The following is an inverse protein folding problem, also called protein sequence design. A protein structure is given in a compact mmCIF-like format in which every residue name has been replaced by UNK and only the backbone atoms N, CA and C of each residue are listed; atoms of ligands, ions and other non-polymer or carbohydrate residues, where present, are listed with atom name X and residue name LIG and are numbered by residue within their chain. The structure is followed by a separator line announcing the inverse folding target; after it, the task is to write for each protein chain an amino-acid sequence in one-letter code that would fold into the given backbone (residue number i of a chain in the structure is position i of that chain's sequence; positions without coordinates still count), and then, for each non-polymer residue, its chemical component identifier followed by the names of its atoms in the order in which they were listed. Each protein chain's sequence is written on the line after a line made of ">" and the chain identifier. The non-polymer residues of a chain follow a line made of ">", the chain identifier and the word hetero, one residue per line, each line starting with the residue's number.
data_IF_497304325285
#
_entry.id   IF_497304325285
#
_cell.length_a   1.000
_cell.length_b   1.000
_cell.length_c   1.000
_cell.angle_alpha   90.00
_cell.angle_beta   90.00
_cell.angle_gamma   90.00
#
_symmetry.space_group_name_H-M   'P 1'
#
loop_
_entity.id
_entity.type
_entity.pdbx_description
1 polymer ?
#
# COMPACT_ATOMS: atom_id res chain seq x y z
N UNK A 1 17.69 14.53 -3.10
CA UNK A 1 16.20 15.14 -3.54
C UNK A 1 14.81 14.52 -3.45
N UNK A 2 14.18 14.96 -3.11
CA UNK A 2 13.71 14.32 -2.18
C UNK A 2 13.06 13.38 -3.50
N UNK A 3 12.76 12.75 -2.70
CA UNK A 3 12.33 11.48 -3.53
C UNK A 3 11.01 11.83 -3.78
N UNK A 4 11.31 12.08 -5.09
CA UNK A 4 9.90 11.50 -6.12
C UNK A 4 9.42 10.28 -6.06
N UNK A 5 7.97 10.62 -5.97
CA UNK A 5 7.39 8.97 -5.95
C UNK A 5 8.07 7.96 -7.29
N UNK A 6 8.10 8.14 -7.80
CA UNK A 6 8.80 7.26 -8.82
C UNK A 6 10.16 6.76 -8.40
N UNK A 7 10.88 7.41 -7.71
CA UNK A 7 12.00 6.82 -7.31
C UNK A 7 11.77 5.59 -6.31
N UNK A 8 10.60 5.62 -6.18
CA UNK A 8 10.00 4.55 -4.97
C UNK A 8 9.98 3.39 -6.26
N UNK A 9 9.78 3.67 -7.25
CA UNK A 9 9.31 2.35 -8.14
C UNK A 9 10.55 2.25 -8.96
N UNK A 10 11.85 3.05 -9.18
CA UNK A 10 12.99 3.03 -9.67
C UNK A 10 13.41 1.90 -8.72
N UNK A 11 13.38 0.70 -9.78
CA UNK A 11 14.14 -0.38 -9.11
C UNK A 11 15.23 -0.65 -9.64
N UNK A 12 16.04 -1.41 -9.17
CA UNK A 12 17.65 -1.89 -10.24
C UNK A 12 16.83 -3.39 -10.76
N UNK A 13 15.94 -4.28 -10.50
CA UNK A 13 15.62 -5.07 -11.13
C UNK A 13 14.05 -4.86 -11.95
N UNK A 14 13.91 -5.68 -13.03
CA UNK A 14 12.47 -5.58 -13.55
C UNK A 14 11.86 -5.51 -12.67
N UNK A 15 10.36 -4.85 -12.72
CA UNK A 15 8.91 -5.78 -11.83
C UNK A 15 9.04 -6.86 -11.63
N UNK A 16 8.99 -7.90 -12.71
CA UNK A 16 8.96 -8.84 -12.56
C UNK A 16 10.10 -9.83 -11.52
N UNK A 17 10.73 -9.22 -11.12
CA UNK A 17 11.88 -10.06 -10.22
C UNK A 17 11.00 -9.59 -8.71
N UNK A 18 10.62 -8.65 -8.60
CA UNK A 18 9.69 -8.56 -6.95
C UNK A 18 8.76 -9.14 -6.52
N UNK A 19 9.14 -9.42 -5.38
CA UNK A 19 8.91 -10.84 -4.64
C UNK A 19 7.88 -10.53 -3.26
N UNK A 20 7.98 -9.40 -2.75
CA UNK A 20 7.31 -8.38 -1.60
C UNK A 20 6.76 -7.40 -2.04
N UNK A 21 5.40 -7.13 -1.18
CA UNK A 21 4.70 -6.17 -1.14
C UNK A 21 5.52 -4.74 -1.55
N UNK A 22 5.18 -3.57 -2.14
CA UNK A 22 5.96 -2.47 -2.74
C UNK A 22 4.75 -1.24 -1.75
N UNK A 23 5.21 -0.26 -1.04
CA UNK A 23 4.50 0.43 -0.78
C UNK A 23 4.22 1.33 -2.18
N UNK A 24 2.77 1.76 -1.75
CA UNK A 24 2.93 2.92 -2.19
C UNK A 24 2.21 4.08 -2.11
N UNK A 25 3.28 5.25 -1.36
CA UNK A 25 3.25 6.53 -0.78
C UNK A 25 2.11 7.67 -1.62
N UNK A 26 1.86 8.29 -0.50
CA UNK A 26 0.89 9.02 -0.86
C UNK A 26 -0.88 8.62 -1.67
N UNK A 27 -0.85 7.49 -1.10
CA UNK A 27 -2.46 7.33 -1.74
C UNK A 27 -3.37 7.71 -0.20
N UNK A 28 -4.30 8.71 -0.17
CA UNK A 28 -4.79 9.08 0.45
C UNK A 28 -6.22 8.88 -0.06
N UNK A 29 -7.38 8.40 1.35
CA UNK A 29 -8.75 8.44 0.92
C UNK A 29 -9.32 9.55 1.74
N UNK A 30 -11.00 9.80 1.22
CA UNK A 30 -11.62 10.95 2.00
C UNK A 30 -11.69 10.45 3.58
N UNK A 31 -11.81 10.94 4.60
CA UNK A 31 -12.35 10.05 6.36
C UNK A 31 -13.27 9.51 6.28
N UNK A 32 -12.80 7.98 6.62
CA UNK A 32 -13.77 6.39 6.80
C UNK A 32 -14.56 6.75 5.68
N UNK A 33 -14.41 7.04 4.43
CA UNK A 33 -14.62 6.84 2.85
C UNK A 33 -13.55 5.76 1.92
N UNK A 34 -13.82 5.33 1.47
CA UNK A 34 -13.60 4.47 0.06
C UNK A 34 -12.85 5.59 -1.32
N UNK A 35 -13.17 6.94 -0.78
CA UNK A 35 -12.85 8.13 -1.93
C UNK A 35 -11.71 8.54 -1.79
N UNK A 36 -11.04 8.46 -3.25
CA UNK A 36 -9.41 8.72 -3.36
C UNK A 36 -9.33 10.38 -3.37
N UNK A 37 -8.43 10.88 -2.70
CA UNK A 37 -7.90 12.18 -2.34
C UNK A 37 -7.43 13.16 -4.12
N UNK A 38 -7.50 14.07 -3.99
CA UNK A 38 -6.98 14.66 -5.29
C UNK A 38 -5.55 14.15 -5.45
N UNK A 39 -4.92 14.10 -4.17
CA UNK A 39 -3.55 14.02 -3.97
C UNK A 39 -2.80 12.79 -4.64
N UNK A 40 -3.93 11.73 -4.37
CA UNK A 40 -3.34 10.21 -4.58
C UNK A 40 -3.08 9.57 -5.82
N UNK A 41 -3.94 11.19 -6.99
CA UNK A 41 -3.90 10.81 -8.48
C UNK A 41 -2.30 11.10 -8.64
N UNK A 42 -1.21 11.94 -8.44
CA UNK A 42 -0.21 11.40 -8.33
C UNK A 42 0.38 10.29 -8.33
N UNK A 43 0.86 9.77 -7.51
CA UNK A 43 0.90 8.32 -7.12
C UNK A 43 0.52 6.97 -7.84
N UNK A 44 -0.97 7.39 -8.46
CA UNK A 44 -1.41 6.64 -8.85
C UNK A 44 -1.40 6.62 -10.44
N UNK A 45 -0.84 7.70 -10.97
CA UNK A 45 -0.60 7.94 -12.39
C UNK A 45 0.81 7.69 -13.02
N UNK A 46 1.57 7.54 -11.52
CA UNK A 46 3.22 7.04 -11.90
C UNK A 46 2.90 5.24 -11.77
N UNK A 47 1.86 5.06 -10.68
CA UNK A 47 1.67 3.40 -11.20
C UNK A 47 1.14 3.08 -12.19
N UNK A 48 0.53 3.88 -12.69
CA UNK A 48 0.02 3.34 -14.18
C UNK A 48 1.19 3.39 -15.34
N UNK A 49 1.59 4.56 -15.15
CA UNK A 49 3.45 4.26 -15.98
C UNK A 49 4.18 2.98 -15.82
N UNK A 50 4.21 3.00 -14.42
CA UNK A 50 5.08 1.52 -14.30
C UNK A 50 4.63 -0.12 -14.77
N UNK A 51 3.13 0.27 -14.98
CA UNK A 51 2.60 -0.81 -15.36
C UNK A 51 2.17 -0.89 -16.63
N UNK A 52 2.67 0.47 -17.39
CA UNK A 52 2.59 0.61 -18.51
C UNK A 52 4.28 -0.30 -19.48
N UNK A 53 5.13 0.18 -18.57
CA UNK A 53 6.24 -0.24 -18.85
C UNK A 53 6.66 -1.71 -18.06
N UNK A 54 5.29 -2.38 -17.87
CA UNK A 54 5.87 -3.73 -17.60
C UNK A 54 4.46 -4.67 -18.25
N UNK A 55 4.18 -4.39 -18.70
CA UNK A 55 2.71 -5.34 -19.45
C UNK A 55 2.41 -6.35 -19.23
N UNK A 56 3.68 -7.45 -18.37
CA UNK A 56 2.93 -8.20 -18.75
C UNK A 56 3.20 -9.25 -16.91
N UNK A 57 3.03 -8.05 -16.26
CA UNK A 57 2.97 -8.07 -14.42
C UNK A 57 1.46 -8.12 -14.42
N UNK A 58 0.73 -8.87 -13.69
CA UNK A 58 -0.45 -8.89 -12.67
C UNK A 58 -0.22 -8.48 -11.89
N UNK A 59 -0.85 -7.66 -10.84
CA UNK A 59 -0.58 -7.24 -9.41
C UNK A 59 -1.56 -7.66 -8.27
N UNK A 60 -1.77 -7.90 -6.98
CA UNK A 60 -2.56 -7.48 -6.63
C UNK A 60 -2.55 -5.87 -5.64
N UNK A 61 -3.52 -4.94 -5.45
CA UNK A 61 -3.74 -3.55 -4.85
C UNK A 61 -4.17 -3.90 -3.41
N UNK A 62 -3.13 -3.38 -2.67
CA UNK A 62 -3.39 -4.02 -1.04
C UNK A 62 -4.00 -3.02 -0.28
N UNK A 63 -5.20 -3.07 0.69
CA UNK A 63 -5.02 -1.56 1.62
C UNK A 63 -5.32 -2.35 2.97
N UNK A 64 -4.66 -1.43 3.84
CA UNK A 64 -4.54 -1.77 5.22
C UNK A 64 -5.55 -1.35 6.49
N UNK A 65 -5.75 -0.92 7.44
CA UNK A 65 -5.96 -0.67 8.05
C UNK A 65 -5.28 -0.94 9.61
N UNK A 66 -5.31 0.03 10.43
CA UNK A 66 -4.95 -0.03 11.78
C UNK A 66 -5.81 -0.89 12.52
N UNK A 67 -5.45 -1.01 14.00
CA UNK A 67 -6.48 -2.00 14.67
C UNK A 67 -7.50 -1.49 15.42
N UNK A 68 -7.59 0.22 15.28
CA UNK A 68 -8.73 0.35 16.07
C UNK A 68 -9.86 0.25 14.89
N UNK A 69 -11.15 -0.23 15.85
CA UNK A 69 -12.57 0.07 15.29
C UNK A 69 -12.93 -1.08 15.21
N UNK A 70 -14.03 -1.27 14.43
CA UNK A 70 -14.38 -2.86 14.39
C UNK A 70 -13.98 -3.40 13.25
N UNK A 71 -13.45 -4.64 13.24
CA UNK A 71 -13.10 -5.53 12.40
C UNK A 71 -13.60 -5.69 11.53
N UNK A 72 -14.66 -6.11 11.31
CA UNK A 72 -15.48 -6.15 9.91
C UNK A 72 -15.34 -5.12 9.23
N UNK A 73 -16.02 -3.77 9.72
CA UNK A 73 -15.96 -2.61 9.02
C UNK A 73 -14.82 -2.17 8.40
N UNK A 74 -13.69 -2.68 9.59
CA UNK A 74 -12.60 -2.19 8.62
C UNK A 74 -11.83 -3.03 7.13
N UNK A 75 -12.02 -4.32 7.66
CA UNK A 75 -12.03 -5.04 6.32
C UNK A 75 -12.84 -4.73 5.12
N UNK A 76 -14.17 -4.59 5.37
CA UNK A 76 -15.25 -3.90 4.13
C UNK A 76 -14.62 -2.55 3.85
N UNK A 77 -14.25 -1.65 4.61
CA UNK A 77 -13.83 -0.29 3.83
C UNK A 77 -12.39 -0.28 3.76
N UNK A 78 -11.86 -1.27 3.74
CA UNK A 78 -10.18 -1.42 2.94
C UNK A 78 -10.09 -2.33 1.77
N UNK A 79 -11.47 -3.41 1.55
CA UNK A 79 -11.56 -3.71 0.71
C UNK A 79 -12.55 -2.83 -0.42
N UNK A 80 -13.34 -1.87 -0.25
CA UNK A 80 -13.80 -0.63 -1.09
C UNK A 80 -12.70 0.52 -1.19
N UNK A 81 -11.82 0.21 -0.49
CA UNK A 81 -10.45 1.44 -0.69
C UNK A 81 -9.65 1.16 -2.16
N UNK A 82 -9.43 -0.33 -2.10
CA UNK A 82 -8.88 -1.46 -2.65
C UNK A 82 -9.41 -1.18 -4.31
N UNK A 83 -10.53 -1.58 -3.93
CA UNK A 83 -11.40 -1.29 -5.24
C UNK A 83 -11.48 0.23 -6.08
N UNK A 84 -11.35 1.04 -4.95
CA UNK A 84 -11.40 2.61 -5.76
C UNK A 84 -10.05 2.62 -6.44
N UNK A 85 -9.21 2.20 -5.78
CA UNK A 85 -7.56 2.11 -6.64
C UNK A 85 -7.54 1.78 -7.72
N UNK A 86 -7.53 0.12 -7.78
CA UNK A 86 -8.37 -0.55 -9.05
C UNK A 86 -9.13 0.00 -10.00
N UNK A 87 -10.39 1.05 -9.66
CA UNK A 87 -11.13 2.36 -10.76
C UNK A 87 -10.03 2.85 -11.53
N UNK A 88 -9.17 3.11 -10.44
CA UNK A 88 -8.86 4.49 -10.83
C UNK A 88 -7.57 4.11 -12.21
N UNK A 89 -7.08 2.82 -11.71
CA UNK A 89 -5.90 2.51 -12.87
C UNK A 89 -6.46 1.77 -14.13
N UNK A 90 -7.58 1.32 -14.09
CA UNK A 90 -8.52 1.12 -15.03
C UNK A 90 -9.23 2.23 -15.70
N UNK A 91 -9.35 3.29 -15.26
CA UNK A 91 -10.09 4.48 -16.29
C UNK A 91 -8.95 4.92 -16.75
N UNK A 92 -7.50 4.85 -16.10
CA UNK A 92 -5.96 5.12 -16.65
C UNK A 92 -5.63 4.32 -18.20
N UNK A 93 -6.49 3.32 -18.12
CA UNK A 93 -6.24 2.47 -18.68
C UNK A 93 -5.36 1.02 -18.90
N UNK A 94 -5.54 0.38 -17.60
CA UNK A 94 -4.92 -0.75 -17.47
C UNK A 94 -5.88 -1.61 -17.13
N UNK A 95 -5.79 -2.77 -18.16
CA UNK A 95 -6.91 -4.08 -17.81
C UNK A 95 -7.12 -4.69 -16.72
N UNK A 96 -8.33 -5.01 -16.51
CA UNK A 96 -8.87 -5.12 -15.85
C UNK A 96 -8.23 -6.42 -15.07
N UNK A 97 -8.06 -7.05 -15.58
CA UNK A 97 -7.54 -8.73 -15.84
C UNK A 97 -5.96 -8.55 -14.89
N UNK A 98 -5.58 -7.35 -15.05
CA UNK A 98 -3.76 -7.18 -14.35
C UNK A 98 -4.11 -6.84 -13.25
N UNK A 99 -5.61 -6.79 -12.77
CA UNK A 99 -5.62 -6.19 -11.14
C UNK A 99 -6.67 -6.52 -10.08
N UNK A 100 -5.95 -6.77 -9.55
CA UNK A 100 -7.12 -7.52 -8.17
C UNK A 100 -7.08 -6.95 -7.11
N UNK A 101 -8.01 -6.52 -6.45
CA UNK A 101 -8.17 -5.42 -5.36
C UNK A 101 -7.99 -6.66 -4.10
N UNK A 102 -7.61 -6.07 -2.78
CA UNK A 102 -7.67 -6.89 -1.51
C UNK A 102 -8.03 -6.00 -0.56
N UNK A 103 -8.96 -6.10 0.22
CA UNK A 103 -8.92 -5.13 1.67
C UNK A 103 -8.33 -6.47 2.74
N UNK A 104 -7.21 -5.97 3.37
CA UNK A 104 -7.19 -6.73 4.52
C UNK A 104 -7.71 -6.41 5.91
N UNK A 105 -7.85 -4.90 5.87
CA UNK A 105 -8.22 -4.80 7.16
C UNK A 105 -6.92 -4.39 8.02
N UNK A 106 -7.05 -5.03 9.25
CA UNK A 106 -5.87 -5.56 10.20
C UNK A 106 -5.24 -6.35 10.40
N UNK A 107 -5.84 -7.02 8.87
CA UNK A 107 -5.33 -8.99 9.74
C UNK A 107 -3.53 -9.09 9.15
N UNK A 108 -3.12 -7.96 8.36
CA UNK A 108 -1.31 -8.12 8.00
C UNK A 108 -0.79 -6.76 8.45
N UNK A 109 -0.44 -6.44 9.79
CA UNK A 109 0.61 -5.73 10.45
C UNK A 109 1.90 -5.49 9.48
N UNK A 110 1.89 -4.08 9.52
CA UNK A 110 3.15 -4.01 8.79
C UNK A 110 4.58 -4.52 9.38
N UNK A 111 5.69 -5.15 8.96
CA UNK A 111 6.87 -5.70 9.21
C UNK A 111 7.81 -4.44 9.08
N UNK A 112 8.50 -4.07 9.34
CA UNK A 112 9.39 -2.98 9.66
C UNK A 112 10.46 -3.36 8.58
N UNK A 113 10.86 -2.25 7.83
CA UNK A 113 11.85 -2.54 6.82
C UNK A 113 13.38 -1.09 7.25
N UNK A 114 13.93 -1.40 6.29
CA UNK A 114 15.11 -0.13 6.70
C UNK A 114 14.30 1.65 5.89
N UNK A 115 13.35 1.13 4.83
CA UNK A 115 12.73 2.41 4.75
C UNK A 115 11.72 2.47 5.69
N UNK A 116 10.92 2.14 6.46
CA UNK A 116 10.12 2.61 7.66
C UNK A 116 10.76 3.38 8.65
N UNK A 117 11.87 3.16 9.08
CA UNK A 117 12.78 3.78 10.26
C UNK A 117 12.91 4.93 9.57
N UNK A 118 12.70 5.54 8.28
CA UNK A 118 12.65 7.12 7.99
C UNK A 118 11.98 7.45 8.65
N UNK A 119 10.51 7.13 8.84
CA UNK A 119 9.44 7.51 9.90
C UNK A 119 9.26 7.37 11.33
N UNK A 120 9.72 6.29 11.43
CA UNK A 120 9.97 5.60 13.01
C UNK A 120 11.33 5.13 13.55
N UNK A 121 12.35 5.67 13.82
CA UNK A 121 13.61 5.68 14.00
C UNK A 121 14.03 4.80 15.16
N UNK A 122 12.73 5.06 15.88
CA UNK A 122 12.50 3.94 17.33
C UNK A 122 12.13 2.41 16.96
N UNK A 123 11.92 1.99 15.91
CA UNK A 123 11.66 0.71 15.92
C UNK A 123 12.81 0.00 14.93
N UNK A 124 12.86 -1.13 15.10
CA UNK A 124 13.94 -2.08 14.56
C UNK A 124 13.86 -2.67 12.88
N UNK A 125 14.29 -2.99 12.07
CA UNK A 125 14.16 -4.00 11.02
C UNK A 125 13.13 -5.27 11.21
N UNK A 126 12.18 -5.97 10.95
CA UNK A 126 11.58 -6.81 11.42
C UNK A 126 10.73 -6.66 12.45
N UNK A 127 10.53 -5.71 13.22
CA UNK A 127 9.42 -5.58 14.02
C UNK A 127 8.21 -5.70 12.94
N UNK A 128 7.16 -6.19 14.08
CA UNK A 128 5.68 -6.44 13.58
C UNK A 128 5.03 -5.78 14.22
N UNK A 129 4.48 -4.91 13.56
CA UNK A 129 3.40 -3.89 14.44
C UNK A 129 1.60 -4.41 14.35
N UNK A 130 1.98 -5.45 15.16
CA UNK A 130 0.65 -6.17 15.60
C UNK A 130 0.11 -5.17 16.88
N UNK A 131 -1.38 -5.12 17.32
CA UNK A 131 -1.66 -4.48 18.08
C UNK A 131 -1.14 -4.55 19.50
N UNK A 132 -0.62 -5.90 20.04
CA UNK A 132 -0.12 -5.86 21.65
C UNK A 132 1.57 -5.06 21.37
N UNK A 133 1.98 -5.35 20.14
CA UNK A 133 3.58 -4.40 19.97
C UNK A 133 3.22 -3.42 20.40
N UNK A 134 2.28 -2.54 19.55
CA UNK A 134 2.13 -1.25 19.61
C UNK A 134 1.40 -0.92 20.63
N UNK A 135 0.30 -1.37 21.65
CA UNK A 135 0.40 -1.20 22.94
C UNK A 135 1.48 -0.73 23.98
N UNK A 136 2.31 -1.49 23.83
CA UNK A 136 3.61 -1.36 24.43
C UNK A 136 4.87 -0.07 24.64
N UNK A 137 4.16 1.01 23.19
CA UNK A 137 4.60 1.92 23.14
C UNK A 137 4.07 2.55 23.69
N UNK A 138 5.03 4.37 23.80
CA UNK A 138 4.38 5.50 24.07
C UNK A 138 3.37 5.98 23.29
N UNK A 139 2.64 6.58 23.65
CA UNK A 139 1.09 7.16 22.98
C UNK A 139 1.64 7.69 21.40
N UNK A 140 2.81 8.54 21.79
CA UNK A 140 3.14 9.27 20.45
C UNK A 140 3.59 7.90 19.35
N UNK A 141 4.57 6.89 19.90
CA UNK A 141 5.05 6.12 18.89
C UNK A 141 3.92 5.13 18.19
N UNK A 142 3.02 5.00 19.47
CA UNK A 142 1.47 4.42 18.98
C UNK A 142 1.23 4.89 18.07
N UNK A 143 1.08 6.12 17.49
CA UNK A 143 0.36 6.55 16.79
C UNK A 143 0.95 6.92 15.42
N UNK A 144 1.80 6.63 15.34
CA UNK A 144 3.06 6.82 14.55
C UNK A 144 2.96 5.27 13.58
N UNK A 145 3.24 4.22 14.53
CA UNK A 145 2.68 2.92 14.38
C UNK A 145 1.71 2.44 13.52
N UNK A 146 0.58 3.39 14.14
CA UNK A 146 -0.65 3.05 13.66
C UNK A 146 -1.21 3.73 12.17
N UNK A 147 -0.10 4.66 12.14
CA UNK A 147 -0.12 5.65 10.54
C UNK A 147 0.42 4.53 9.57
N UNK A 148 1.26 3.74 10.06
CA UNK A 148 2.43 3.40 8.95
C UNK A 148 1.92 2.11 8.31
N UNK A 149 0.66 1.30 9.20
CA UNK A 149 -0.22 0.57 9.49
C UNK A 149 -1.63 0.62 8.39
N UNK A 150 -1.60 1.77 8.18
CA UNK A 150 -2.74 2.39 7.00
C UNK A 150 -2.30 2.89 6.34
N UNK A 151 -2.23 1.88 5.28
CA UNK A 151 -1.19 1.39 4.01
C UNK A 151 -1.82 0.94 2.48
N UNK A 152 -1.50 1.13 1.98
CA UNK A 152 -1.89 0.91 0.29
C UNK A 152 -0.58 0.66 0.13
N UNK A 153 -0.62 -1.09 -0.49
CA UNK A 153 0.58 -1.32 -1.21
C UNK A 153 0.49 -2.59 -2.99
N UNK A 154 0.97 -2.54 -3.47
CA UNK A 154 1.12 -3.32 -4.42
C UNK A 154 1.85 -4.80 -4.08
N UNK A 155 1.28 -6.01 -4.77
CA UNK A 155 2.02 -7.02 -4.95
C UNK A 155 2.14 -7.59 -6.33
N UNK A 156 3.32 -7.73 -6.82
CA UNK A 156 3.27 -9.03 -8.28
C UNK A 156 2.91 -10.13 -8.13
N UNK A 157 1.83 -10.71 -8.71
CA UNK A 157 0.84 -11.74 -8.80
C UNK A 157 1.18 -12.89 -9.89
N UNK A 158 1.56 -12.00 -10.94
CA UNK A 158 2.18 -13.08 -12.17
C UNK A 158 2.83 -12.05 -13.07
N UNK A 159 4.18 -12.68 -14.04
CA UNK A 159 5.01 -11.62 -14.86
C UNK A 159 4.83 -12.32 -15.86
N UNK A 160 3.60 -13.00 -16.59
CA UNK A 160 3.27 -13.86 -17.94
C UNK A 160 2.17 -13.73 -18.15
N UNK A 161 1.42 -12.27 -18.06
CA UNK A 161 0.82 -11.72 -18.75
C UNK A 161 0.35 -11.54 -19.96
N UNK A 162 -0.38 -11.64 -21.15
CA UNK A 162 -0.37 -11.79 -22.11
C UNK A 162 -1.65 -10.84 -22.76
#
# INVERSE_FOLDING_TARGET
>A
HDALPICHYELEFPLSSITRPVLIENIFYEFDRADLTPESTVALDELIQLLNDNPNVTIELSAHCDYKGNDDYNLRLSQRRAESVVRYLIKGGIDSERLTPKGYGEQQPKTVTNFTLKSAPFLKVGDVLTEEFIKNLPLEQQEICNAINRRTEFKVLRTTYQ
#
